data_IF_827754665420
#
_entry.id   IF_827754665420
#
_cell.length_a   1.000
_cell.length_b   1.000
_cell.length_c   1.000
_cell.angle_alpha   90.00
_cell.angle_beta   90.00
_cell.angle_gamma   90.00
#
_symmetry.space_group_name_H-M   'P 1'
#
loop_
_entity.id
_entity.type
_entity.pdbx_description
1 polymer ?
#
# COMPACT_ATOMS: atom_id res chain seq x y z
N UNK A 1 -6.82 -11.28 29.16
CA UNK A 1 -6.17 -11.43 27.38
C UNK A 1 -6.97 -10.62 26.96
N UNK A 2 -8.22 -10.95 26.60
CA UNK A 2 -9.01 -10.37 25.58
C UNK A 2 -9.41 -8.85 25.98
N UNK A 3 -9.15 -7.91 26.97
CA UNK A 3 -9.35 -6.60 27.59
C UNK A 3 -7.71 -5.81 26.83
N UNK A 4 -6.82 -6.25 27.05
CA UNK A 4 -5.52 -5.90 26.58
C UNK A 4 -5.32 -5.76 24.76
N UNK A 5 -5.98 -6.86 24.56
CA UNK A 5 -5.74 -7.11 22.87
C UNK A 5 -7.22 -6.27 22.35
N UNK A 6 -7.99 -5.90 22.99
CA UNK A 6 -9.13 -4.77 22.52
C UNK A 6 -8.44 -3.16 22.37
N UNK A 7 -7.49 -2.87 23.03
CA UNK A 7 -6.71 -1.86 23.46
C UNK A 7 -6.06 -1.52 22.13
N UNK A 8 -5.48 -2.76 21.63
CA UNK A 8 -4.54 -2.81 20.37
C UNK A 8 -4.81 -2.82 19.42
N UNK A 9 -6.26 -4.01 19.13
CA UNK A 9 -7.29 -3.62 18.05
C UNK A 9 -8.41 -3.33 17.76
N UNK A 10 -8.60 -2.19 17.66
CA UNK A 10 -9.87 -1.87 17.61
C UNK A 10 -10.93 -2.74 16.06
N UNK A 11 -11.91 -3.27 16.58
CA UNK A 11 -12.71 -3.74 15.71
C UNK A 11 -13.57 -2.85 14.97
N UNK A 12 -13.21 -3.10 13.61
CA UNK A 12 -14.23 -1.87 12.92
C UNK A 12 -15.05 -3.16 11.99
N UNK A 13 -16.26 -2.84 11.51
CA UNK A 13 -17.20 -3.10 10.73
C UNK A 13 -17.83 -1.95 9.90
N UNK A 14 -18.27 -2.83 8.72
CA UNK A 14 -19.17 -1.45 7.89
C UNK A 14 -19.72 -2.39 6.81
N UNK A 15 -21.79 -1.74 6.52
CA UNK A 15 -22.03 -2.85 6.08
C UNK A 15 -22.76 -1.78 4.64
N UNK A 16 -21.36 -1.29 4.37
CA UNK A 16 -21.46 -0.68 2.76
C UNK A 16 -20.84 -1.70 1.63
N UNK A 17 -21.62 -1.72 0.62
CA UNK A 17 -21.65 -2.38 -0.51
C UNK A 17 -20.83 -1.96 -1.42
N UNK A 18 -20.08 -2.72 -2.57
CA UNK A 18 -19.06 -1.88 -3.53
C UNK A 18 -19.76 -2.49 -4.96
N UNK A 19 -21.30 -2.44 -5.18
CA UNK A 19 -21.94 -3.35 -6.50
C UNK A 19 -21.26 -2.02 -7.58
N UNK A 20 -20.58 -2.77 -8.65
CA UNK A 20 -20.37 -2.35 -9.82
C UNK A 20 -19.24 -1.18 -9.64
N UNK A 21 -18.52 -1.52 -8.52
CA UNK A 21 -16.89 -1.03 -8.20
C UNK A 21 -15.87 -1.77 -8.56
N UNK A 22 -15.13 -1.10 -9.02
CA UNK A 22 -13.30 -2.19 -9.26
C UNK A 22 -12.74 -1.43 -8.28
N UNK A 23 -11.41 -2.42 -7.79
CA UNK A 23 -10.33 -2.36 -7.15
C UNK A 23 -9.41 -3.18 -7.37
N UNK A 24 -7.81 -2.06 -7.35
CA UNK A 24 -6.47 -2.85 -7.54
C UNK A 24 -6.13 -3.01 -6.10
N UNK A 25 -6.11 -4.02 -5.71
CA UNK A 25 -5.15 -4.30 -5.08
C UNK A 25 -3.00 -4.85 -5.07
N UNK A 26 -2.43 -3.89 -4.65
CA UNK A 26 -0.79 -4.77 -4.71
C UNK A 26 -0.41 -5.32 -3.86
N UNK A 27 0.38 -6.53 -4.15
CA UNK A 27 0.81 -7.48 -3.56
C UNK A 27 -0.65 -8.18 -2.35
N UNK A 28 -1.48 -8.69 -3.63
CA UNK A 28 -2.55 -9.41 -3.13
C UNK A 28 -2.43 -10.91 -2.25
N UNK A 29 -2.02 -11.56 -2.96
CA UNK A 29 -1.37 -12.99 -2.62
C UNK A 29 -1.10 -13.60 -1.56
N UNK A 30 -0.85 -12.57 -0.66
CA UNK A 30 -0.52 -13.33 0.88
C UNK A 30 -1.28 -11.60 1.77
N UNK A 31 -1.52 -12.28 3.44
CA UNK A 31 -1.14 -11.63 4.34
C UNK A 31 -2.19 -9.83 4.32
N UNK A 32 -2.15 -8.98 4.64
CA UNK A 32 -3.11 -8.01 4.40
C UNK A 32 -3.80 -7.66 2.98
N UNK A 33 -3.09 -7.91 2.12
CA UNK A 33 -3.53 -7.49 0.33
C UNK A 33 -4.60 -8.67 0.39
N UNK A 34 -4.28 -10.20 0.71
CA UNK A 34 -5.38 -11.13 0.19
C UNK A 34 -6.65 -11.02 1.21
N UNK A 35 -6.42 -10.47 2.79
CA UNK A 35 -7.75 -10.21 3.37
C UNK A 35 -8.74 -8.97 2.85
N UNK A 36 -7.68 -8.12 2.42
CA UNK A 36 -8.41 -7.04 1.83
C UNK A 36 -9.30 -7.10 0.30
N UNK A 37 -8.56 -7.62 0.07
CA UNK A 37 -8.99 -8.52 -1.28
C UNK A 37 -10.55 -9.39 -0.86
N UNK A 38 -10.33 -10.00 0.09
CA UNK A 38 -11.38 -11.12 0.76
C UNK A 38 -12.29 -10.13 0.74
N UNK A 39 -12.40 -9.16 1.74
CA UNK A 39 -13.51 -8.09 2.18
C UNK A 39 -14.23 -7.65 1.08
N UNK A 40 -13.18 -6.56 0.33
CA UNK A 40 -14.21 -5.84 -1.00
C UNK A 40 -14.99 -7.04 -1.55
N UNK A 41 -14.20 -8.34 -2.23
CA UNK A 41 -14.89 -8.82 -3.17
C UNK A 41 -16.09 -9.47 -2.34
N UNK A 42 -16.57 -9.65 -1.00
CA UNK A 42 -17.63 -10.25 -0.59
C UNK A 42 -18.87 -8.98 -0.43
N UNK A 43 -17.88 -7.83 -0.44
CA UNK A 43 -18.89 -6.63 -0.56
C UNK A 43 -19.34 -6.08 -1.91
N UNK A 44 -19.16 -7.32 -2.91
CA UNK A 44 -19.49 -7.00 -3.84
C UNK A 44 -18.47 -6.60 -5.36
N UNK A 45 -17.69 -5.83 -4.79
CA UNK A 45 -16.50 -5.25 -5.73
C UNK A 45 -15.84 -6.47 -6.70
N UNK A 46 -15.46 -5.78 -8.25
CA UNK A 46 -14.54 -6.54 -9.42
C UNK A 46 -13.01 -6.11 -8.27
N UNK A 47 -12.47 -7.01 -8.12
CA UNK A 47 -11.50 -6.63 -7.68
C UNK A 47 -10.22 -7.08 -8.00
N UNK A 48 -8.99 -6.43 -8.73
CA UNK A 48 -7.64 -6.97 -9.20
C UNK A 48 -6.78 -7.17 -8.53
N UNK A 49 -6.12 -8.80 -8.42
CA UNK A 49 -5.27 -8.94 -7.36
C UNK A 49 -4.05 -8.36 -8.44
N UNK A 50 -3.11 -7.92 -8.17
CA UNK A 50 -2.08 -6.90 -8.69
C UNK A 50 -0.95 -7.73 -8.04
N UNK A 51 -0.55 -9.05 -8.54
CA UNK A 51 0.61 -9.33 -7.91
C UNK A 51 2.05 -9.94 -9.11
N UNK A 52 3.27 -10.22 -8.44
CA UNK A 52 4.62 -10.86 -9.27
C UNK A 52 4.54 -12.20 -9.48
N UNK A 53 4.08 -12.82 -8.29
CA UNK A 53 3.83 -14.22 -8.53
C UNK A 53 2.64 -14.88 -8.70
N UNK A 54 2.39 -15.19 -10.21
CA UNK A 54 0.87 -14.92 -9.95
C UNK A 54 0.17 -17.25 -9.77
N UNK A 55 1.35 -17.91 -9.39
CA UNK A 55 0.74 -18.84 -9.04
C UNK A 55 0.33 -18.57 -7.29
N UNK A 56 1.10 -17.75 -6.64
CA UNK A 56 0.58 -17.82 -5.09
C UNK A 56 -0.69 -16.95 -5.38
N UNK A 57 -0.94 -15.94 -6.56
CA UNK A 57 -1.89 -15.23 -6.32
C UNK A 57 -3.37 -15.82 -7.13
N UNK A 58 -3.09 -17.35 -7.92
CA UNK A 58 -4.19 -18.37 -8.43
C UNK A 58 -4.38 -18.71 -7.06
N UNK A 59 -3.57 -19.05 -6.18
CA UNK A 59 -4.00 -20.29 -4.56
C UNK A 59 -4.26 -19.18 -4.18
N UNK A 60 -4.52 -17.90 -3.76
CA UNK A 60 -4.87 -16.88 -3.27
C UNK A 60 -6.69 -16.48 -3.45
N UNK A 61 -6.50 -16.23 -5.01
CA UNK A 61 -8.31 -16.25 -5.90
C UNK A 61 -9.01 -17.46 -5.44
N UNK A 62 -8.35 -18.65 -5.40
CA UNK A 62 -9.19 -19.91 -4.99
C UNK A 62 -9.54 -20.00 -3.10
N UNK A 63 -8.71 -19.57 -2.94
CA UNK A 63 -9.08 -19.28 -1.05
C UNK A 63 -9.91 -18.62 -1.25
N UNK A 64 -10.13 -17.40 -1.46
CA UNK A 64 -11.02 -16.03 -1.79
C UNK A 64 -12.38 -16.91 -2.26
N UNK A 65 -12.33 -17.39 -3.21
CA UNK A 65 -13.48 -17.84 -4.20
C UNK A 65 -14.78 -19.12 -3.32
N UNK A 66 -13.71 -19.91 -2.50
CA UNK A 66 -14.03 -20.84 -1.66
C UNK A 66 -14.98 -20.31 -0.39
N UNK A 67 -14.28 -18.82 0.35
CA UNK A 67 -14.74 -18.35 1.27
C UNK A 67 -16.07 -17.53 1.03
N UNK A 68 -16.03 -16.66 -0.18
CA UNK A 68 -17.08 -15.68 -0.37
C UNK A 68 -17.82 -16.10 -1.80
N UNK A 69 -18.91 -16.41 -2.05
CA UNK A 69 -20.11 -16.29 -2.87
C UNK A 69 -19.71 -15.28 -3.93
N UNK A 70 -19.64 -16.08 -5.46
CA UNK A 70 -20.06 -15.14 -6.32
C UNK A 70 -18.88 -13.84 -6.41
N UNK A 71 -17.48 -14.26 -5.81
CA UNK A 71 -16.15 -13.19 -5.89
C UNK A 71 -15.62 -12.91 -7.37
N UNK A 72 -15.78 -11.59 -7.78
CA UNK A 72 -15.17 -11.22 -8.28
C UNK A 72 -14.19 -11.04 -8.70
N UNK A 73 -13.09 -11.79 -8.51
CA UNK A 73 -11.53 -11.78 -8.44
C UNK A 73 -10.85 -11.95 -9.76
N UNK A 74 -9.97 -11.03 -10.29
CA UNK A 74 -9.53 -11.26 -11.08
C UNK A 74 -7.62 -10.94 -10.73
N UNK A 75 -6.91 -12.32 -11.73
CA UNK A 75 -5.58 -12.07 -11.47
C UNK A 75 -4.81 -11.00 -12.45
N UNK A 76 -3.95 -9.99 -12.14
CA UNK A 76 -3.10 -9.39 -12.92
C UNK A 76 -1.65 -9.72 -12.61
N UNK A 77 -0.86 -9.48 -13.49
CA UNK A 77 0.54 -9.84 -13.38
C UNK A 77 1.22 -8.50 -12.91
N UNK A 78 1.70 -8.02 -11.98
CA UNK A 78 2.40 -7.00 -11.80
C UNK A 78 3.61 -7.07 -10.89
N UNK A 79 4.81 -6.52 -11.52
CA UNK A 79 6.28 -6.39 -10.62
C UNK A 79 6.56 -5.11 -10.15
N UNK A 80 6.43 -4.44 -9.30
CA UNK A 80 7.21 -2.72 -8.75
C UNK A 80 8.21 -2.75 -8.62
N UNK A 81 9.03 -3.76 -8.87
CA UNK A 81 10.64 -3.44 -9.46
C UNK A 81 11.07 -3.14 -10.68
N UNK A 82 10.28 -3.36 -11.22
CA UNK A 82 10.31 -3.16 -13.19
C UNK A 82 9.23 -2.00 -13.48
N UNK A 83 9.89 -1.43 -13.95
CA UNK A 83 8.99 -0.05 -14.70
C UNK A 83 8.24 -0.61 -16.39
N UNK A 84 8.97 -1.18 -16.72
CA UNK A 84 8.01 -2.49 -17.87
C UNK A 84 6.82 -2.86 -17.40
N UNK A 85 7.09 -3.58 -16.62
CA UNK A 85 6.16 -4.73 -15.64
C UNK A 85 4.75 -3.50 -15.60
N UNK A 86 5.40 -2.47 -14.90
CA UNK A 86 4.27 -1.19 -14.29
C UNK A 86 3.63 -0.95 -16.09
N UNK A 87 4.01 -0.52 -16.76
CA UNK A 87 3.24 0.31 -17.77
C UNK A 87 3.02 -1.11 -18.46
N UNK A 88 3.33 -2.33 -18.60
CA UNK A 88 2.23 -3.33 -19.55
C UNK A 88 1.45 -3.34 -18.59
N UNK A 89 0.97 -3.16 -17.14
CA UNK A 89 -0.03 -3.57 -16.17
C UNK A 89 -1.01 -2.45 -16.26
N UNK A 90 -0.51 -1.14 -16.13
CA UNK A 90 -1.59 -0.32 -16.72
C UNK A 90 -1.98 -0.36 -18.02
N UNK A 91 -1.23 -0.29 -18.76
CA UNK A 91 -1.76 -0.64 -20.09
C UNK A 91 -2.95 -1.72 -20.20
N UNK A 92 -2.77 -3.14 -19.92
CA UNK A 92 -3.75 -3.74 -19.82
C UNK A 92 -5.23 -3.42 -18.46
N UNK A 93 -4.93 -2.78 -17.62
CA UNK A 93 -6.18 -2.01 -16.86
C UNK A 93 -6.67 -1.22 -17.98
N UNK A 94 -6.30 -0.07 -18.23
CA UNK A 94 -7.14 0.67 -19.73
C UNK A 94 -7.88 0.19 -20.54
N UNK A 95 -7.18 -1.06 -21.03
CA UNK A 95 -8.01 -1.85 -22.40
C UNK A 95 -9.00 -2.92 -21.47
N UNK A 96 -9.14 -3.28 -20.27
CA UNK A 96 -10.40 -4.29 -19.47
C UNK A 96 -10.71 -4.00 -19.03
N UNK A 97 -10.85 -2.19 -18.45
CA UNK A 97 -11.11 -1.55 -17.15
C UNK A 97 -11.66 -0.67 -17.35
N UNK A 98 -13.52 -0.50 -17.52
CA UNK A 98 -13.94 0.65 -17.60
C UNK A 98 -13.56 2.29 -16.74
N UNK A 99 -13.49 1.45 -15.45
CA UNK A 99 -13.64 2.73 -14.11
C UNK A 99 -12.83 1.69 -12.96
N UNK A 100 -12.00 2.78 -12.70
CA UNK A 100 -10.98 2.55 -11.24
C UNK A 100 -11.74 3.06 -10.04
N UNK A 101 -12.44 2.91 -8.94
CA UNK A 101 -12.84 2.85 -7.38
C UNK A 101 -11.64 3.35 -6.69
N UNK A 102 -10.92 2.39 -6.18
CA UNK A 102 -10.00 2.35 -5.38
C UNK A 102 -8.98 1.15 -5.82
N UNK A 103 -7.54 2.09 -5.23
CA UNK A 103 -6.22 1.76 -6.00
C UNK A 103 -5.60 1.70 -4.28
N UNK A 104 -5.07 0.56 -4.13
CA UNK A 104 -4.43 -0.44 -2.77
C UNK A 104 -3.07 -0.62 -3.03
N UNK A 105 -2.29 0.80 -2.57
CA UNK A 105 -0.73 0.35 -2.63
C UNK A 105 -0.11 -0.48 -1.17
N UNK A 106 -0.49 -1.60 -1.77
CA UNK A 106 -0.47 -2.43 -0.43
C UNK A 106 0.98 -2.93 -0.39
N UNK A 107 1.91 -3.59 -1.47
CA UNK A 107 2.51 -4.18 -1.61
C UNK A 107 3.77 -3.71 -0.86
N UNK A 108 4.65 -4.76 -0.99
CA UNK A 108 5.73 -3.86 0.16
C UNK A 108 7.12 -5.40 0.45
N UNK A 109 8.24 -4.61 0.11
CA UNK A 109 9.23 -5.34 0.70
C UNK A 109 9.84 -5.03 2.33
N UNK A 110 10.29 -5.71 3.22
CA UNK A 110 10.95 -5.02 4.51
C UNK A 110 12.42 -5.47 4.83
N UNK A 111 13.17 -4.81 5.26
CA UNK A 111 14.56 -5.06 5.60
C UNK A 111 15.04 -6.39 4.94
N UNK A 112 15.43 -6.35 3.67
CA UNK A 112 15.69 -7.58 2.60
C UNK A 112 17.38 -6.79 2.58
N UNK A 113 18.78 -8.08 2.01
CA UNK A 113 19.81 -7.50 1.72
C UNK A 113 19.80 -6.24 0.59
N UNK A 114 20.33 -5.53 0.25
CA UNK A 114 21.19 -4.63 -0.36
C UNK A 114 20.90 -5.42 -1.69
N UNK A 115 19.98 -4.61 -2.89
CA UNK A 115 19.73 -5.21 -4.19
C UNK A 115 19.07 -3.74 -4.63
N UNK A 116 19.09 -3.97 -6.50
CA UNK A 116 18.32 -2.87 -6.76
C UNK A 116 17.09 -3.42 -7.74
N UNK A 117 16.41 -2.62 -8.19
CA UNK A 117 15.32 -2.69 -8.87
C UNK A 117 16.06 -3.28 -10.77
N UNK A 118 14.89 -3.49 -11.30
CA UNK A 118 15.19 -3.63 -12.89
C UNK A 118 15.62 -2.38 -13.23
N UNK A 119 15.29 -1.27 -12.80
CA UNK A 119 15.54 0.11 -13.25
C UNK A 119 16.41 0.53 -12.25
N UNK A 120 17.48 0.40 -11.76
CA UNK A 120 18.67 0.42 -10.54
C UNK A 120 18.16 1.21 -9.58
N UNK A 121 16.90 1.06 -8.98
CA UNK A 121 17.01 1.82 -7.90
C UNK A 121 16.88 0.81 -6.30
N UNK A 122 16.99 1.25 -5.41
CA UNK A 122 17.44 0.45 -4.25
C UNK A 122 16.05 0.10 -4.19
N UNK A 123 16.14 -1.52 -4.01
CA UNK A 123 14.48 -2.72 -4.07
C UNK A 123 13.49 -1.78 -2.81
N UNK A 124 14.30 -1.64 -1.36
CA UNK A 124 13.28 -0.63 -0.76
C UNK A 124 12.21 0.13 -0.77
N UNK A 125 13.17 1.52 -1.39
CA UNK A 125 12.75 2.16 -1.99
C UNK A 125 11.79 2.18 -3.37
N UNK A 126 12.82 1.66 -4.01
CA UNK A 126 11.93 1.12 -5.30
C UNK A 126 10.33 0.33 -5.57
N UNK A 127 10.45 -0.40 -4.68
CA UNK A 127 8.85 -1.53 -4.76
C UNK A 127 8.08 -0.69 -4.08
N UNK A 128 8.75 -0.17 -2.88
CA UNK A 128 7.46 0.48 -1.83
C UNK A 128 7.05 1.87 -2.06
N UNK A 129 8.01 2.45 -2.83
CA UNK A 129 7.62 4.18 -3.11
C UNK A 129 7.48 4.13 -4.11
N UNK A 130 8.20 4.08 -5.22
CA UNK A 130 8.32 4.56 -6.24
C UNK A 130 7.62 3.85 -7.31
N UNK A 131 7.70 2.41 -7.50
CA UNK A 131 6.81 1.29 -7.96
C UNK A 131 5.46 1.85 -7.91
N UNK A 132 5.25 2.06 -6.96
CA UNK A 132 3.62 2.50 -6.02
C UNK A 132 3.14 3.88 -6.72
N UNK A 133 4.11 4.85 -6.92
CA UNK A 133 4.12 6.16 -7.62
C UNK A 133 3.89 6.24 -8.83
N UNK A 134 4.73 5.70 -9.37
CA UNK A 134 4.63 5.32 -11.42
C UNK A 134 3.26 4.66 -11.13
N UNK A 135 2.81 3.44 -11.03
CA UNK A 135 1.07 3.08 -10.67
C UNK A 135 0.08 3.82 -10.70
N UNK A 136 0.50 4.77 -9.77
CA UNK A 136 -0.82 5.97 -9.42
C UNK A 136 -0.35 6.93 -10.83
N UNK A 137 0.66 7.38 -11.06
CA UNK A 137 0.40 8.18 -11.75
C UNK A 137 0.02 7.33 -13.41
N UNK A 138 0.16 6.37 -13.54
CA UNK A 138 -0.25 5.72 -15.17
C UNK A 138 -1.53 5.57 -14.94
N UNK A 139 -2.54 5.79 -13.91
CA UNK A 139 -4.07 4.95 -13.16
C UNK A 139 -4.68 6.10 -12.73
N UNK A 140 -3.69 7.43 -13.04
CA UNK A 140 -4.52 8.57 -12.53
C UNK A 140 -5.41 9.27 -13.21
N UNK A 141 -5.73 9.24 -14.70
CA UNK A 141 -7.03 9.75 -15.52
C UNK A 141 -8.05 8.54 -15.23
N UNK A 142 -7.69 7.38 -15.32
CA UNK A 142 -8.58 6.33 -14.52
C UNK A 142 -9.88 6.47 -13.47
N UNK A 143 -8.66 7.34 -12.41
CA UNK A 143 -9.49 7.49 -11.18
C UNK A 143 -10.04 8.64 -11.16
N UNK A 144 -9.08 9.46 -11.94
CA UNK A 144 -10.61 10.51 -12.06
C UNK A 144 -11.54 10.55 -12.66
N UNK A 145 -11.63 9.71 -13.60
CA UNK A 145 -12.72 9.50 -14.57
C UNK A 145 -13.99 8.41 -13.59
N UNK A 146 -13.07 7.95 -12.77
CA UNK A 146 -14.12 7.11 -12.01
C UNK A 146 -14.79 7.89 -10.22
N UNK A 147 -14.27 9.48 -10.31
CA UNK A 147 -14.50 9.61 -9.23
C UNK A 147 -16.39 9.55 -8.57
N UNK A 148 -16.53 9.76 -7.19
CA UNK A 148 -15.48 9.76 -6.82
C UNK A 148 -14.54 8.63 -6.29
N UNK A 149 -13.47 8.40 -6.29
CA UNK A 149 -12.50 7.61 -6.11
C UNK A 149 -11.18 7.84 -4.93
N UNK A 150 -10.71 6.58 -4.70
CA UNK A 150 -9.41 6.31 -3.40
C UNK A 150 -8.46 5.99 -3.68
N UNK A 151 -7.15 6.35 -3.63
CA UNK A 151 -5.64 5.86 -3.22
C UNK A 151 -5.30 5.52 -2.20
N UNK A 152 -5.06 4.69 -1.72
CA UNK A 152 -5.13 4.24 -0.09
C UNK A 152 -2.87 3.79 -0.37
N UNK A 153 -2.35 4.22 0.30
CA UNK A 153 -1.09 4.07 0.54
C UNK A 153 -0.27 3.58 1.87
N UNK A 154 0.22 2.40 2.00
CA UNK A 154 0.03 1.36 2.80
C UNK A 154 1.52 1.83 3.42
N UNK A 155 1.37 2.67 4.54
CA UNK A 155 2.52 3.03 4.81
C UNK A 155 2.99 1.82 6.68
N UNK A 156 3.53 2.58 7.81
CA UNK A 156 4.03 1.93 8.88
C UNK A 156 4.19 2.47 9.70
N UNK A 157 3.90 1.92 11.39
CA UNK A 157 4.46 2.77 12.04
C UNK A 157 5.64 2.98 12.35
N UNK A 158 6.28 2.31 11.28
CA UNK A 158 8.21 2.38 12.10
C UNK A 158 8.40 4.21 10.82
N UNK A 159 7.69 4.72 10.49
CA UNK A 159 7.74 5.89 9.78
C UNK A 159 8.36 6.85 10.40
N UNK A 160 8.25 7.09 11.71
CA UNK A 160 8.81 8.58 13.13
C UNK A 160 9.95 8.03 13.02
N UNK A 161 11.16 6.97 12.69
CA UNK A 161 12.64 6.92 12.71
C UNK A 161 13.02 7.20 11.41
N UNK A 162 12.09 7.89 10.46
CA UNK A 162 12.67 7.85 9.01
C UNK A 162 13.02 9.33 8.93
N UNK A 163 14.07 9.13 8.03
CA UNK A 163 14.62 10.63 7.37
C UNK A 163 14.54 10.05 6.21
N UNK A 164 14.10 10.93 4.81
CA UNK A 164 14.74 11.16 3.32
C UNK A 164 15.88 11.41 2.93
N UNK A 165 16.88 10.84 2.65
CA UNK A 165 18.38 11.18 2.26
C UNK A 165 18.23 11.27 1.00
N UNK A 166 18.15 12.41 0.57
CA UNK A 166 18.23 13.09 -0.87
C UNK A 166 19.32 13.03 -1.29
N UNK A 167 20.42 13.17 -0.54
CA UNK A 167 21.69 12.91 -1.75
C UNK A 167 22.45 11.36 -1.94
N UNK A 168 21.27 10.33 -1.33
CA UNK A 168 21.56 8.75 -1.04
C UNK A 168 20.54 8.39 -1.01
N UNK A 169 19.45 8.32 -1.63
CA UNK A 169 17.94 7.75 -2.18
C UNK A 169 18.05 6.25 -2.01
N UNK A 170 19.02 5.78 -2.72
CA UNK A 170 19.39 4.44 -3.17
C UNK A 170 20.39 3.98 -2.13
N UNK A 171 20.80 4.92 -1.44
CA UNK A 171 21.44 3.97 -0.08
C UNK A 171 22.69 3.60 -0.21
N UNK A 172 23.89 4.04 -1.20
CA UNK A 172 24.70 3.63 -2.22
C UNK A 172 25.94 3.56 -1.18
N UNK A 173 25.95 4.61 -0.55
CA UNK A 173 27.09 4.92 0.31
C UNK A 173 26.91 4.24 1.38
N UNK A 174 25.88 3.90 2.33
CA UNK A 174 25.86 3.20 3.04
C UNK A 174 24.28 2.68 3.82
N UNK A 175 24.28 1.12 2.71
CA UNK A 175 22.86 0.74 2.94
C UNK A 175 22.75 -0.05 4.49
N UNK A 176 21.76 0.01 5.15
CA UNK A 176 21.19 -0.35 6.49
C UNK A 176 19.62 -0.96 6.10
N UNK A 177 19.22 -2.12 6.25
CA UNK A 177 17.88 -2.78 6.12
C UNK A 177 16.45 -1.69 6.24
N UNK A 178 16.86 -1.67 7.98
CA UNK A 178 15.97 -0.80 8.58
C UNK A 178 15.69 0.43 8.20
N UNK A 179 16.92 1.09 7.84
CA UNK A 179 16.88 2.57 7.60
C UNK A 179 16.16 2.99 6.01
N UNK A 180 16.56 1.97 5.16
CA UNK A 180 15.98 1.86 4.20
C UNK A 180 14.32 1.49 3.79
N UNK A 181 14.24 0.63 4.62
CA UNK A 181 12.70 0.71 4.64
C UNK A 181 11.99 1.59 5.87
N UNK A 182 12.26 2.12 6.68
CA UNK A 182 12.04 3.18 7.34
C UNK A 182 11.49 4.93 6.51
N UNK A 183 12.58 4.71 5.62
CA UNK A 183 13.39 6.09 4.35
C UNK A 183 11.74 5.57 3.68
N UNK A 184 11.24 4.41 2.83
CA UNK A 184 10.74 4.28 2.05
C UNK A 184 9.17 4.36 2.47
N UNK A 185 8.59 3.67 3.77
CA UNK A 185 7.27 4.17 4.57
C UNK A 185 7.48 5.59 5.26
N UNK A 186 8.15 6.56 5.15
CA UNK A 186 7.98 7.89 5.54
C UNK A 186 7.82 8.29 4.00
N UNK A 187 8.58 7.78 2.77
CA UNK A 187 8.14 8.42 1.82
C UNK A 187 6.70 8.37 0.97
N UNK A 188 5.88 7.08 1.81
CA UNK A 188 4.72 6.55 1.25
C UNK A 188 3.41 8.00 1.56
N UNK A 189 4.14 8.13 3.21
CA UNK A 189 2.97 9.52 3.50
C UNK A 189 3.56 10.97 2.97
N UNK A 190 4.82 11.38 2.71
CA UNK A 190 4.84 12.39 2.36
C UNK A 190 4.30 12.63 0.41
N UNK A 191 4.40 11.10 -0.05
CA UNK A 191 3.41 11.42 -1.14
C UNK A 191 2.20 11.36 -1.14
N UNK A 192 1.54 10.48 -0.33
CA UNK A 192 -0.02 10.67 0.48
C UNK A 192 -0.47 12.13 0.55
N UNK A 193 0.44 12.44 0.92
CA UNK A 193 0.15 14.17 1.28
C UNK A 193 0.01 15.26 0.21
N UNK A 194 1.30 15.08 -0.48
CA UNK A 194 1.47 15.85 -2.23
C UNK A 194 0.64 15.66 -3.24
N UNK A 195 0.26 14.42 -2.87
CA UNK A 195 -0.85 13.64 -3.78
C UNK A 195 -2.41 14.56 -3.69
N UNK A 196 -2.57 14.40 -2.59
CA UNK A 196 -3.61 14.54 -1.94
C UNK A 196 -3.96 16.13 -2.25
N UNK A 197 -2.52 16.98 -2.10
CA UNK A 197 -3.01 18.49 -2.25
C UNK A 197 -3.49 18.54 -4.26
N UNK A 198 -2.81 17.64 -4.68
CA UNK A 198 -3.10 18.11 -6.67
C UNK A 198 -4.01 17.48 -7.03
N UNK A 199 -5.16 16.66 -6.66
CA UNK A 199 -6.25 15.83 -6.33
C UNK A 199 -7.20 16.12 -5.88
N UNK A 200 -7.06 17.14 -4.91
CA UNK A 200 -8.08 17.37 -4.03
C UNK A 200 -9.66 17.85 -4.87
N UNK A 201 -9.35 19.06 -5.82
CA UNK A 201 -10.99 19.23 -6.84
C UNK A 201 -10.60 18.14 -7.71
N UNK A 202 -10.26 16.99 -8.05
CA UNK A 202 -10.55 16.30 -9.10
C UNK A 202 -11.58 14.82 -8.35
N UNK A 203 -12.21 15.07 -7.25
CA UNK A 203 -12.96 14.00 -6.67
C UNK A 203 -11.61 12.60 -6.31
N UNK A 204 -10.61 13.02 -6.30
CA UNK A 204 -9.90 11.31 -5.92
C UNK A 204 -9.19 11.42 -4.38
N UNK A 205 -9.72 10.83 -3.52
CA UNK A 205 -9.55 11.18 -2.03
C UNK A 205 -7.75 10.09 -2.04
N UNK A 206 -6.97 10.85 -1.37
CA UNK A 206 -5.85 9.75 -0.79
C UNK A 206 -5.21 9.49 0.67
N UNK A 207 -5.20 8.51 0.89
CA UNK A 207 -5.06 8.32 2.19
C UNK A 207 -4.06 7.13 2.24
N UNK A 208 -2.75 7.84 3.50
CA UNK A 208 -1.66 6.72 3.91
C UNK A 208 -2.22 5.75 5.21
N UNK A 209 -2.28 4.79 5.49
CA UNK A 209 -2.33 3.76 6.80
C UNK A 209 -1.56 2.97 7.10
N UNK A 210 -1.65 2.60 8.52
CA UNK A 210 -0.55 2.02 9.13
C UNK A 210 -1.18 0.98 9.36
N UNK A 211 -1.15 -0.72 9.36
CA UNK A 211 -1.57 -1.91 9.56
C UNK A 211 -1.60 -2.12 10.94
N UNK A 212 -0.44 -1.84 11.87
CA UNK A 212 0.07 -1.85 12.38
C UNK A 212 1.31 -2.99 12.81
N UNK A 213 1.32 -3.49 13.76
CA UNK A 213 2.15 -4.96 14.06
C UNK A 213 1.77 -6.19 13.22
N UNK A 214 1.82 -6.40 11.79
CA UNK A 214 0.89 -8.04 11.78
C UNK A 214 1.75 -8.92 11.41
N UNK A 215 1.04 -10.42 11.72
CA UNK A 215 1.81 -11.24 11.35
C UNK A 215 1.55 -11.77 9.81
N UNK A 216 3.17 -11.60 9.19
CA UNK A 216 3.21 -11.74 7.77
C UNK A 216 3.92 -11.93 7.01
N UNK A 217 4.44 -12.65 6.06
CA UNK A 217 5.60 -12.82 5.54
C UNK A 217 6.74 -12.11 5.13
N UNK A 218 6.51 -10.52 5.48
CA UNK A 218 6.88 -9.17 5.46
C UNK A 218 8.35 -9.68 6.29
N UNK A 219 8.01 -10.34 7.05
CA UNK A 219 8.98 -10.52 8.13
C UNK A 219 10.15 -11.26 8.49
N UNK A 220 9.92 -12.44 6.88
CA UNK A 220 10.57 -13.42 6.55
C UNK A 220 12.41 -13.03 7.02
N UNK A 221 12.72 -11.93 6.44
CA UNK A 221 14.33 -11.54 6.33
C UNK A 221 14.81 -11.55 8.23
N UNK A 222 13.74 -11.40 8.79
CA UNK A 222 14.12 -10.46 10.15
C UNK A 222 15.03 -11.14 10.81
N UNK A 223 16.05 -10.79 11.49
CA UNK A 223 16.83 -12.06 12.54
C UNK A 223 15.81 -12.71 13.08
N UNK A 224 16.54 -14.09 13.59
CA UNK A 224 16.19 -14.70 14.65
C UNK A 224 15.58 -14.90 16.07
N UNK A 225 16.29 -14.11 16.45
CA UNK A 225 15.96 -13.41 17.98
C UNK A 225 14.49 -12.23 17.67
N UNK A 226 14.73 -11.79 16.46
CA UNK A 226 13.29 -10.98 16.57
C UNK A 226 12.16 -11.53 16.04
N UNK A 227 12.54 -12.72 15.55
CA UNK A 227 11.16 -14.23 14.92
C UNK A 227 10.94 -14.27 15.98
N UNK A 228 11.93 -14.62 17.26
CA UNK A 228 11.19 -15.22 18.50
C UNK A 228 10.85 -14.58 19.63
N UNK A 229 10.99 -13.21 19.47
CA UNK A 229 10.11 -12.54 20.02
C UNK A 229 9.08 -12.17 19.47
N UNK A 230 8.67 -11.74 18.51
CA UNK A 230 7.79 -11.97 17.81
C UNK A 230 6.45 -13.26 17.87
N UNK A 231 7.08 -14.56 17.41
CA UNK A 231 6.74 -15.55 18.38
C UNK A 231 5.87 -15.74 19.58
N UNK A 232 7.07 -15.04 20.54
CA UNK A 232 6.62 -15.13 22.10
C UNK A 232 5.50 -14.13 22.27
N UNK A 233 5.76 -12.51 21.99
CA UNK A 233 4.95 -12.02 21.71
C UNK A 233 3.66 -11.96 21.23
N UNK A 234 3.18 -12.51 20.59
CA UNK A 234 2.07 -12.96 19.37
C UNK A 234 0.80 -12.64 19.84
N UNK A 235 0.42 -12.89 20.39
CA UNK A 235 -0.47 -12.30 21.15
C UNK A 235 -0.53 -10.65 21.27
N UNK A 236 0.12 -10.03 20.81
CA UNK A 236 -0.16 -8.37 20.02
C UNK A 236 0.06 -8.23 19.06
N UNK A 237 0.40 -9.18 18.37
CA UNK A 237 0.31 -9.01 16.86
C UNK A 237 -1.09 -9.03 16.24
N UNK A 238 -1.26 -8.33 15.45
CA UNK A 238 -2.63 -8.50 14.49
C UNK A 238 -2.72 -9.32 13.90
N UNK A 239 -3.71 -10.69 13.35
CA UNK A 239 -3.91 -11.34 12.13
C UNK A 239 -4.13 -10.49 10.85
N UNK A 240 -3.77 -11.05 9.74
CA UNK A 240 -3.73 -10.48 8.48
C UNK A 240 -5.29 -9.89 8.50
N UNK A 241 -6.36 -10.16 8.85
CA UNK A 241 -7.10 -9.69 8.57
C UNK A 241 -7.46 -8.36 10.00
N UNK A 242 -7.11 -8.48 10.71
CA UNK A 242 -7.04 -7.09 11.95
C UNK A 242 -6.04 -6.14 10.86
N UNK A 243 -4.78 -6.88 10.53
CA UNK A 243 -4.14 -5.83 9.89
C UNK A 243 -5.04 -5.01 8.51
N UNK A 244 -5.78 -5.41 7.89
CA UNK A 244 -6.72 -5.42 6.60
C UNK A 244 -7.14 -3.70 7.28
N UNK A 245 -8.28 -3.83 8.32
CA UNK A 245 -9.39 -3.25 9.33
C UNK A 245 -8.93 -1.36 8.95
N UNK A 246 -7.66 -1.28 9.15
CA UNK A 246 -7.62 0.43 8.67
C UNK A 246 -7.62 0.44 7.16
N UNK A 247 -7.10 -0.24 6.09
CA UNK A 247 -6.87 0.06 4.79
C UNK A 247 -8.87 -0.23 4.62
N UNK A 248 -9.35 -0.99 4.74
CA UNK A 248 -10.61 -1.00 4.71
C UNK A 248 -11.58 0.02 5.31
N UNK A 249 -11.30 0.58 5.96
CA UNK A 249 -11.46 1.49 6.88
C UNK A 249 -11.48 2.99 5.93
N UNK A 250 -10.57 2.99 5.46
CA UNK A 250 -10.32 4.50 4.74
C UNK A 250 -10.92 3.97 3.39
N UNK A 251 -11.12 3.17 2.76
CA UNK A 251 -11.95 2.35 1.55
C UNK A 251 -13.15 2.77 1.65
N UNK A 252 -13.92 2.70 2.73
CA UNK A 252 -15.49 2.64 3.17
C UNK A 252 -16.18 3.54 3.53
N UNK A 253 -15.59 4.40 4.22
CA UNK A 253 -15.96 5.77 5.11
C UNK A 253 -15.47 6.78 4.57
N UNK A 254 -17.04 7.43 4.20
CA UNK A 254 -16.94 8.28 3.42
C UNK A 254 -16.63 9.76 4.45
N UNK A 255 -15.89 10.70 3.44
CA UNK A 255 -16.01 12.16 3.81
C UNK A 255 -14.95 12.24 4.89
N UNK A 256 -13.81 10.89 4.66
CA UNK A 256 -12.33 11.35 5.49
C UNK A 256 -11.74 12.62 4.98
N UNK A 257 -11.17 13.19 6.17
CA UNK A 257 -10.09 14.26 5.85
C UNK A 257 -9.05 13.79 4.55
N UNK A 258 -8.55 13.95 3.19
CA UNK A 258 -8.13 13.46 2.14
C UNK A 258 -6.34 14.33 2.97
N UNK A 259 -5.41 13.39 2.15
CA UNK A 259 -4.07 13.54 2.57
C UNK A 259 -3.07 13.04 4.21
N UNK A 260 -4.30 12.65 5.32
CA UNK A 260 -4.26 12.30 6.46
C UNK A 260 -3.74 10.83 6.69
N UNK A 261 -2.95 10.77 7.68
CA UNK A 261 -2.52 9.47 7.79
C UNK A 261 -3.56 8.84 9.30
N UNK A 262 -3.58 7.50 8.93
CA UNK A 262 -4.97 6.62 9.83
C UNK A 262 -3.83 5.44 10.04
N UNK A 263 -3.80 4.99 11.55
CA UNK A 263 -3.32 3.72 12.24
C UNK A 263 -4.95 3.63 12.88
N UNK A 264 -5.22 2.22 13.25
CA UNK A 264 -6.46 1.35 14.27
C UNK A 264 -7.88 2.21 13.65
N UNK A 265 -8.00 2.49 12.44
CA UNK A 265 -9.18 3.24 12.13
C UNK A 265 -9.89 4.31 12.62
N UNK A 266 -8.71 4.87 12.44
CA UNK A 266 -8.94 6.12 13.23
C UNK A 266 -8.13 7.50 12.82
N UNK A 267 -8.16 9.01 12.34
CA UNK A 267 -6.83 9.95 12.19
C UNK A 267 -5.92 9.81 13.11
N UNK A 268 -4.82 9.59 12.52
CA UNK A 268 -3.60 9.46 13.70
C UNK A 268 -2.72 10.78 13.58
N UNK A 269 -1.84 11.09 14.53
CA UNK A 269 -0.77 11.69 13.98
C UNK A 269 0.44 11.44 13.70
N UNK A 270 1.41 11.53 12.61
CA UNK A 270 2.05 11.22 11.76
C UNK A 270 3.50 12.20 12.69
N UNK A 271 4.96 11.73 12.18
CA UNK A 271 5.81 12.36 12.92
C UNK A 271 6.14 14.04 12.16
N UNK A 272 7.23 14.34 12.69
CA UNK A 272 7.54 16.01 12.35
C UNK A 272 7.56 15.57 10.77
N UNK A 273 9.11 15.34 10.50
CA UNK A 273 9.20 14.46 8.81
C UNK A 273 8.31 14.04 7.78
N UNK A 274 6.63 13.62 8.65
CA UNK A 274 6.03 13.17 7.65
C UNK A 274 4.74 14.29 7.34
N UNK A 275 5.20 16.04 8.38
CA UNK A 275 4.33 16.56 7.87
C UNK A 275 5.26 17.92 7.60
N UNK A 276 6.37 17.76 7.14
CA UNK A 276 6.96 18.37 6.06
C UNK A 276 6.97 18.82 4.29
N UNK A 277 6.19 19.65 4.79
CA UNK A 277 5.36 19.87 3.19
C UNK A 277 6.81 20.50 1.89
N UNK A 278 7.80 20.55 2.61
CA UNK A 278 9.16 21.02 1.37
C UNK A 278 9.80 19.55 1.11
N UNK A 279 9.57 18.71 2.50
CA UNK A 279 10.35 17.59 1.73
C UNK A 279 8.84 16.65 0.92
N UNK A 280 7.67 16.76 1.31
CA UNK A 280 6.95 15.91 -0.02
C UNK A 280 7.29 16.98 -1.21
N UNK A 281 7.05 18.13 -1.34
CA UNK A 281 6.97 18.81 -2.62
C UNK A 281 8.56 18.53 -3.35
N UNK A 282 9.53 18.53 -2.48
CA UNK A 282 10.79 17.82 -2.74
C UNK A 282 11.01 16.47 -3.49
N UNK A 283 10.31 15.76 -2.62
CA UNK A 283 10.43 13.94 -2.91
C UNK A 283 10.00 13.79 -4.36
N UNK A 284 8.44 14.98 -4.64
CA UNK A 284 7.65 14.47 -5.52
C UNK A 284 8.03 14.47 -6.86
N UNK A 285 8.95 15.98 -6.72
CA UNK A 285 9.85 16.35 -7.99
C UNK A 285 10.82 15.21 -8.27
N UNK A 286 11.60 14.71 -7.31
CA UNK A 286 13.04 14.07 -7.55
C UNK A 286 11.97 12.60 -7.95
N UNK A 287 11.09 11.54 -7.47
CA UNK A 287 10.34 11.07 -7.97
C UNK A 287 10.11 10.85 -9.08
N UNK A 288 9.60 11.38 -9.80
CA UNK A 288 9.29 12.12 -11.14
C UNK A 288 10.53 12.42 -12.18
N UNK A 289 11.74 13.07 -11.70
CA UNK A 289 12.60 13.13 -11.88
C UNK A 289 13.35 11.62 -12.39
N UNK A 290 13.15 10.85 -11.38
CA UNK A 290 13.73 9.51 -11.60
C UNK A 290 13.57 8.95 -12.54
N UNK A 291 11.99 8.51 -12.44
CA UNK A 291 10.92 7.92 -13.22
C UNK A 291 11.15 8.50 -14.70
N UNK A 292 11.80 9.71 -15.28
CA UNK A 292 11.42 10.59 -16.31
C UNK A 292 10.23 10.77 -16.38
N UNK A 293 9.20 11.29 -15.29
CA UNK A 293 7.85 11.67 -15.97
C UNK A 293 7.67 13.26 -15.68
N UNK A 294 6.77 13.45 -16.37
CA UNK A 294 6.03 14.97 -15.95
C UNK A 294 4.81 14.66 -15.55
N UNK A 295 4.40 14.83 -13.87
CA UNK A 295 3.34 14.43 -13.32
C UNK A 295 3.05 16.38 -12.64
N UNK A 296 2.38 17.07 -13.71
CA UNK A 296 1.94 18.63 -12.96
C UNK A 296 0.30 18.31 -12.34
#
# INVERSE_FOLDING_TARGET
>A
MSVLRGLIVKRWSSDVRLDGKTAIVTGANTGIGKETVKDLANRGARVILACRDLVKAEQAASDISKDVENANVVIRKLDLADTKSICEFAELIYNTEKSLHLLINNAGVAICPYSTTADGFETQFGVNHLGHFFLTFLLMDLLKHSAPSTVINVSSLVHPMGKIHFEDLNSEKNYHPVKAYVQSKLANILFTRELASRVEELGVRVYAVDPGLVNTDITRHLMKPVQFFVKTFGFMIKTPAEGAYTTLYCALTPDLPTGSYYSNCTVASCSRAAKDDNSASKLWAVSCHLLGIRWR
#
